data_IF_765049275959
#
_entry.id   IF_765049275959
#
_cell.length_a   1.000
_cell.length_b   1.000
_cell.length_c   1.000
_cell.angle_alpha   90.00
_cell.angle_beta   90.00
_cell.angle_gamma   90.00
#
_symmetry.space_group_name_H-M   'P 1'
#
loop_
_entity.id
_entity.type
_entity.pdbx_description
1 polymer ?
#
# COMPACT_ATOMS: atom_id res chain seq x y z
N UNK A 1 -19.21 -10.01 -11.80
CA UNK A 1 -17.84 -10.13 -12.72
C UNK A 1 -16.62 -9.55 -12.22
N UNK A 2 -15.53 -10.44 -12.03
CA UNK A 2 -13.87 -10.20 -11.42
C UNK A 2 -13.25 -9.43 -12.56
N UNK A 3 -12.52 -8.31 -12.22
CA UNK A 3 -12.00 -7.27 -13.34
C UNK A 3 -10.48 -7.46 -12.83
N UNK A 4 -9.53 -7.98 -13.26
CA UNK A 4 -7.97 -7.56 -13.59
C UNK A 4 -7.39 -6.31 -14.36
N UNK A 5 -6.65 -5.38 -12.85
CA UNK A 5 -5.88 -4.17 -13.47
C UNK A 5 -4.58 -4.48 -14.17
N UNK A 6 -4.22 -4.48 -15.36
CA UNK A 6 -2.87 -4.44 -15.59
C UNK A 6 -1.87 -3.39 -15.67
N UNK A 7 -1.18 -2.72 -14.36
CA UNK A 7 -0.90 -1.44 -14.19
C UNK A 7 0.59 -1.75 -14.59
N UNK A 8 1.58 -2.19 -14.35
CA UNK A 8 2.92 -2.93 -15.12
C UNK A 8 3.01 -4.34 -15.14
N UNK A 9 3.27 -4.70 -16.67
CA UNK A 9 3.69 -5.60 -17.00
C UNK A 9 4.20 -5.66 -17.89
N UNK A 10 5.89 -5.15 -17.23
CA UNK A 10 7.10 -5.17 -17.70
C UNK A 10 8.44 -5.52 -16.80
N UNK A 11 8.84 -5.52 -17.35
CA UNK A 11 10.46 -6.14 -16.84
C UNK A 11 11.08 -4.75 -16.23
N UNK A 12 12.43 -5.83 -15.30
CA UNK A 12 13.27 -4.77 -14.85
C UNK A 12 13.78 -3.52 -16.01
N UNK A 13 14.03 -3.73 -17.17
CA UNK A 13 14.63 -2.79 -18.26
C UNK A 13 13.31 -2.10 -18.83
N UNK A 14 13.49 -1.11 -18.62
CA UNK A 14 11.94 0.33 -18.99
C UNK A 14 12.26 0.28 -20.56
N UNK A 15 11.26 -0.10 -21.32
CA UNK A 15 10.74 0.56 -22.73
C UNK A 15 9.40 1.43 -22.32
N UNK A 16 8.84 2.29 -23.48
CA UNK A 16 8.16 3.02 -23.14
C UNK A 16 6.87 2.79 -22.75
N UNK A 17 6.80 1.60 -23.43
CA UNK A 17 5.40 0.82 -22.65
C UNK A 17 4.95 0.07 -22.05
N UNK A 18 5.75 0.37 -21.12
CA UNK A 18 6.33 -1.29 -20.11
C UNK A 18 7.42 -1.57 -19.18
N UNK A 19 7.08 -1.24 -18.34
CA UNK A 19 7.63 -1.07 -16.73
C UNK A 19 7.05 -1.84 -15.69
N UNK A 20 8.46 -2.67 -15.02
CA UNK A 20 7.56 -3.29 -13.69
C UNK A 20 6.64 -3.90 -13.95
N UNK A 21 6.08 -4.57 -12.57
CA UNK A 21 5.53 -5.17 -12.62
C UNK A 21 4.29 -4.71 -11.29
N UNK A 22 3.14 -5.12 -11.59
CA UNK A 22 2.09 -4.35 -10.72
C UNK A 22 0.66 -4.69 -11.16
N UNK A 23 -0.09 -5.50 -10.34
CA UNK A 23 -1.52 -5.94 -10.94
C UNK A 23 -2.91 -5.54 -10.04
N UNK A 24 -3.97 -5.21 -9.96
CA UNK A 24 -5.07 -5.00 -8.83
C UNK A 24 -5.78 -6.05 -9.68
N UNK A 25 -6.25 -7.37 -8.72
CA UNK A 25 -7.77 -8.26 -8.79
C UNK A 25 -8.82 -7.59 -7.84
N UNK A 26 -9.90 -7.17 -8.41
CA UNK A 26 -11.08 -6.85 -8.00
C UNK A 26 -12.23 -7.72 -8.00
N UNK A 27 -11.99 -8.74 -6.76
CA UNK A 27 -13.41 -9.90 -7.00
C UNK A 27 -14.73 -9.25 -6.76
N UNK A 28 -15.66 -10.01 -7.55
CA UNK A 28 -17.40 -9.97 -7.69
C UNK A 28 -17.95 -9.65 -6.59
N UNK A 29 -17.47 -10.93 -5.71
CA UNK A 29 -18.24 -10.87 -4.58
C UNK A 29 -17.81 -10.07 -3.27
N UNK A 30 -16.51 -9.22 -3.53
CA UNK A 30 -15.98 -8.71 -2.17
C UNK A 30 -15.56 -7.35 -2.30
N UNK A 31 -15.78 -6.64 -1.56
CA UNK A 31 -15.65 -5.01 -1.68
C UNK A 31 -14.08 -5.20 -1.27
N UNK A 32 -13.24 -5.89 -1.17
CA UNK A 32 -11.49 -5.61 -0.50
C UNK A 32 -10.67 -6.17 -2.43
N UNK A 33 -10.03 -5.12 -2.70
CA UNK A 33 -8.99 -5.32 -3.67
C UNK A 33 -7.87 -5.68 -3.03
N UNK A 34 -7.11 -6.65 -3.99
CA UNK A 34 -5.53 -7.43 -4.00
C UNK A 34 -5.43 -6.80 -4.86
N UNK A 35 -3.68 -5.90 -4.38
CA UNK A 35 -2.80 -5.60 -5.82
C UNK A 35 -1.87 -6.72 -5.46
N UNK A 36 -1.00 -6.57 -6.54
CA UNK A 36 0.16 -7.95 -6.67
C UNK A 36 1.39 -7.06 -7.43
N UNK A 37 2.38 -7.17 -6.06
CA UNK A 37 3.69 -6.06 -6.62
C UNK A 37 3.45 -4.46 -6.53
N UNK A 38 4.11 -3.39 -6.33
CA UNK A 38 4.01 -2.32 -6.29
C UNK A 38 4.99 -1.85 -7.09
N UNK A 39 5.58 -1.78 -8.04
CA UNK A 39 6.38 -1.61 -9.06
C UNK A 39 6.41 0.13 -9.70
N UNK A 40 7.23 0.62 -10.82
CA UNK A 40 7.59 2.11 -11.19
C UNK A 40 5.97 2.61 -11.84
N UNK A 41 5.65 3.48 -11.06
CA UNK A 41 4.56 4.61 -10.65
C UNK A 41 3.11 3.53 -10.94
N UNK A 42 3.51 2.46 -10.26
CA UNK A 42 2.35 1.90 -9.51
C UNK A 42 0.58 2.75 -9.52
N UNK A 43 1.14 3.47 -8.55
CA UNK A 43 0.56 4.51 -7.82
C UNK A 43 -0.51 5.29 -8.90
N UNK A 44 0.62 5.83 -9.72
CA UNK A 44 0.06 6.81 -10.97
C UNK A 44 -0.90 5.53 -12.10
N UNK A 45 -0.83 4.75 -12.29
CA UNK A 45 -1.26 3.83 -13.15
C UNK A 45 -2.48 3.50 -12.40
N UNK A 46 -2.81 3.29 -11.18
CA UNK A 46 -3.47 2.82 -9.71
C UNK A 46 -4.87 4.23 -9.62
N UNK A 47 -4.31 5.16 -9.88
CA UNK A 47 -5.34 6.66 -10.13
C UNK A 47 -5.81 6.24 -11.45
N UNK A 48 -5.21 6.11 -12.72
CA UNK A 48 -5.24 6.48 -13.74
C UNK A 48 -6.71 5.29 -14.36
N UNK A 49 -6.29 3.93 -13.57
CA UNK A 49 -7.12 3.19 -13.82
C UNK A 49 -8.75 3.19 -12.94
N UNK A 50 -8.94 4.44 -12.45
CA UNK A 50 -9.95 4.79 -11.72
C UNK A 50 -10.11 4.61 -10.36
N UNK A 51 -8.95 3.58 -9.74
CA UNK A 51 -8.66 3.34 -8.43
C UNK A 51 -8.29 4.33 -7.58
N UNK A 52 -8.20 4.26 -6.31
CA UNK A 52 -7.04 5.04 -5.00
C UNK A 52 -6.68 4.19 -4.32
N UNK A 53 -5.18 4.77 -3.91
CA UNK A 53 -4.44 3.78 -2.67
C UNK A 53 -5.45 3.29 -1.49
N UNK A 54 -6.64 4.34 -0.59
CA UNK A 54 -7.34 3.73 -0.69
C UNK A 54 -8.16 3.12 -0.46
N UNK A 55 -8.56 2.05 -1.86
CA UNK A 55 -8.86 1.58 -1.93
C UNK A 55 -8.40 -0.37 -2.06
N UNK A 56 -7.34 0.01 -2.31
CA UNK A 56 -6.26 -1.55 -1.21
C UNK A 56 -6.40 -1.76 -0.43
N UNK A 57 -7.45 -3.18 -0.04
CA UNK A 57 -7.47 -3.34 1.51
C UNK A 57 -5.49 -4.72 1.34
N UNK A 58 -5.41 -5.12 0.53
CA UNK A 58 -4.16 -6.21 0.59
C UNK A 58 -2.98 -5.82 -0.94
N UNK A 59 -1.79 -6.29 -0.39
CA UNK A 59 -0.83 -6.02 -1.14
C UNK A 59 0.16 -7.04 -0.73
N UNK A 60 0.03 -7.86 -2.14
CA UNK A 60 1.28 -8.90 -1.82
C UNK A 60 2.21 -8.61 -2.94
N UNK A 61 3.78 -8.97 -2.03
CA UNK A 61 5.09 -9.16 -2.78
C UNK A 61 5.48 -10.36 -3.38
N UNK A 62 5.83 -10.67 -4.66
CA UNK A 62 5.96 -12.10 -5.27
C UNK A 62 7.65 -11.92 -5.03
N UNK A 63 8.29 -10.61 -5.12
CA UNK A 63 9.75 -10.65 -4.54
C UNK A 63 10.17 -9.31 -4.19
N UNK A 64 11.12 -8.89 -3.40
CA UNK A 64 11.54 -7.42 -3.31
C UNK A 64 12.80 -7.33 -4.50
N UNK A 65 12.32 -7.41 -5.88
CA UNK A 65 13.07 -6.76 -7.01
C UNK A 65 12.77 -5.38 -7.05
N UNK A 66 13.98 -4.56 -7.54
CA UNK A 66 12.77 -2.84 -7.30
C UNK A 66 11.87 -2.80 -8.26
N UNK A 67 11.79 -3.48 -9.38
CA UNK A 67 10.68 -3.53 -10.49
C UNK A 67 9.44 -3.92 -9.89
N UNK A 68 9.39 -4.27 -8.71
CA UNK A 68 7.93 -4.73 -7.91
C UNK A 68 7.72 -4.44 -7.14
N UNK A 69 8.71 -3.25 -5.94
CA UNK A 69 8.47 -2.51 -5.07
C UNK A 69 8.98 -1.05 -5.18
N UNK A 70 9.85 -0.44 -5.86
CA UNK A 70 10.07 0.69 -5.81
C UNK A 70 9.44 1.76 -5.85
N UNK A 71 7.75 1.44 -5.71
CA UNK A 71 6.61 2.57 -5.71
C UNK A 71 5.76 2.65 -4.74
N UNK A 72 6.62 1.70 -3.54
CA UNK A 72 5.78 1.35 -2.17
C UNK A 72 5.57 2.66 -1.59
N UNK A 73 7.26 3.13 -1.03
CA UNK A 73 7.02 4.25 -0.28
C UNK A 73 6.01 5.35 -0.60
N UNK A 74 5.74 5.74 -2.19
CA UNK A 74 4.70 6.49 -2.38
C UNK A 74 2.93 5.89 -2.71
N UNK A 75 3.19 4.80 -2.27
CA UNK A 75 1.75 4.21 -2.53
C UNK A 75 1.42 4.80 -1.09
N UNK A 76 2.16 3.81 -0.15
CA UNK A 76 1.68 3.92 1.25
C UNK A 76 1.80 5.63 1.50
N UNK A 77 2.47 6.46 1.43
CA UNK A 77 2.40 8.17 1.84
C UNK A 77 1.43 8.17 1.16
N UNK A 78 0.72 8.35 0.10
CA UNK A 78 -0.33 8.65 -0.70
C UNK A 78 -1.51 8.00 0.18
N UNK A 79 -1.84 6.48 0.43
CA UNK A 79 -2.43 5.91 1.09
C UNK A 79 -2.74 6.92 2.18
N UNK A 80 -1.67 6.56 2.74
CA UNK A 80 -2.21 7.35 3.96
C UNK A 80 -2.42 9.21 4.27
N UNK A 81 -2.24 10.04 3.57
CA UNK A 81 -2.33 10.82 3.48
C UNK A 81 -4.32 11.03 2.92
N UNK A 82 -4.68 10.47 1.98
CA UNK A 82 -6.05 9.84 1.49
C UNK A 82 -7.00 9.56 2.69
N UNK A 83 -6.58 9.02 3.71
CA UNK A 83 -7.03 7.65 4.47
C UNK A 83 -8.45 8.65 4.98
N UNK A 84 -8.39 9.75 5.10
CA UNK A 84 -9.62 10.36 5.72
C UNK A 84 -10.80 10.16 5.57
N UNK A 85 -11.91 9.52 6.76
CA UNK A 85 -12.98 8.63 6.53
C UNK A 85 -12.85 7.64 5.64
N UNK A 86 -11.42 6.64 5.24
CA UNK A 86 -11.51 5.61 5.25
C UNK A 86 -10.55 4.72 5.71
N UNK A 87 -10.29 4.63 6.98
CA UNK A 87 -9.32 4.23 7.85
C UNK A 87 -9.42 2.81 8.00
N UNK A 88 -9.13 1.89 6.82
CA UNK A 88 -9.17 0.60 6.68
C UNK A 88 -7.91 0.41 6.81
N UNK A 89 -7.47 -0.69 7.42
CA UNK A 89 -5.89 -1.27 7.53
C UNK A 89 -5.55 -1.68 6.31
N UNK A 90 -4.66 -1.49 5.73
CA UNK A 90 -3.68 -2.06 4.98
C UNK A 90 -3.01 -3.52 5.39
N UNK A 91 -3.47 -4.63 4.73
CA UNK A 91 -2.65 -5.63 4.77
C UNK A 91 -1.66 -6.55 4.03
N UNK A 92 -0.27 -6.40 4.45
CA UNK A 92 1.15 -6.36 3.30
C UNK A 92 1.39 -7.84 3.59
N UNK A 93 1.55 -8.68 2.82
CA UNK A 93 2.09 -9.81 2.68
C UNK A 93 3.48 -9.99 2.32
N UNK A 94 4.63 -10.57 1.88
CA UNK A 94 5.51 -11.09 0.88
C UNK A 94 7.22 -11.54 1.79
N UNK A 95 7.89 -11.91 0.96
CA UNK A 95 9.08 -12.86 1.43
C UNK A 95 9.70 -11.52 2.52
N UNK A 96 10.35 -12.09 3.45
CA UNK A 96 11.20 -11.69 3.79
C UNK A 96 12.33 -10.69 2.98
N UNK A 97 12.48 -9.46 3.17
CA UNK A 97 12.13 -8.34 4.18
C UNK A 97 10.93 -7.36 4.30
N UNK A 98 9.91 -7.90 4.12
CA UNK A 98 8.79 -7.30 3.76
C UNK A 98 8.22 -6.38 5.22
N UNK A 99 8.38 -6.67 6.67
CA UNK A 99 7.91 -6.08 7.53
C UNK A 99 9.26 -5.20 7.86
N UNK A 100 10.27 -6.04 7.51
CA UNK A 100 11.53 -4.81 8.01
C UNK A 100 11.65 -3.61 6.50
N UNK A 101 11.24 -3.89 5.47
CA UNK A 101 11.10 -2.40 4.66
C UNK A 101 10.26 -2.00 4.45
N UNK A 102 8.56 -1.80 5.34
CA UNK A 102 8.14 -1.47 5.67
C UNK A 102 8.17 -0.09 6.73
N UNK A 103 8.92 -0.87 7.75
CA UNK A 103 9.64 0.03 8.60
C UNK A 103 10.27 0.93 8.13
N UNK A 104 11.49 0.27 7.86
CA UNK A 104 12.66 0.76 7.29
C UNK A 104 12.42 2.08 6.32
N UNK A 105 11.07 2.09 5.76
CA UNK A 105 10.32 3.38 4.51
C UNK A 105 9.48 4.12 5.57
N UNK A 106 8.86 3.85 6.08
CA UNK A 106 7.61 4.85 6.81
C UNK A 106 7.63 4.63 8.47
N UNK A 107 8.11 3.76 9.09
CA UNK A 107 8.81 3.37 10.58
C UNK A 107 8.76 4.79 11.39
N UNK A 108 8.51 5.24 12.34
CA UNK A 108 9.28 6.53 12.93
C UNK A 108 10.50 6.53 12.77
N UNK A 109 11.80 6.25 12.53
CA UNK A 109 12.63 6.17 12.02
C UNK A 109 12.83 5.47 10.63
N UNK A 110 12.17 5.71 9.90
CA UNK A 110 12.15 5.30 8.52
C UNK A 110 12.77 6.35 7.40
N UNK A 111 12.59 5.78 5.72
CA UNK A 111 13.32 6.71 5.00
C UNK A 111 12.26 8.25 4.74
N UNK A 112 11.26 7.70 5.04
CA UNK A 112 10.00 9.08 4.68
C UNK A 112 9.57 9.27 5.95
N UNK A 113 10.26 9.00 6.80
CA UNK A 113 9.67 9.32 8.38
C UNK A 113 9.37 11.03 8.22
N UNK A 114 10.43 12.23 7.78
CA UNK A 114 10.43 13.42 7.94
C UNK A 114 8.91 13.77 6.94
N UNK A 115 8.49 13.27 5.88
CA UNK A 115 7.36 14.18 4.95
C UNK A 115 5.97 13.82 5.86
N UNK A 116 5.57 12.58 6.61
CA UNK A 116 4.46 12.28 7.31
C UNK A 116 5.01 13.32 8.77
N UNK A 117 5.82 12.67 9.33
CA UNK A 117 5.98 13.95 10.41
C UNK A 117 5.69 15.92 10.34
N UNK A 118 6.30 15.84 9.38
CA UNK A 118 5.94 17.74 8.52
C UNK A 118 4.94 17.83 8.71
N UNK A 119 4.12 16.41 7.58
CA UNK A 119 2.41 16.89 7.51
C UNK A 119 1.59 16.92 8.63
N UNK A 120 2.04 16.39 9.78
CA UNK A 120 1.53 15.99 11.06
C UNK A 120 1.89 17.22 12.08
N UNK A 121 3.20 18.37 11.92
CA UNK A 121 3.26 18.76 12.91
C UNK A 121 3.11 20.65 12.27
N UNK A 122 3.10 20.43 10.57
CA UNK A 122 3.13 22.14 10.02
C UNK A 122 1.74 22.64 9.98
N UNK A 123 1.31 24.02 10.55
CA UNK A 123 -0.09 24.32 10.71
C UNK A 123 -0.45 24.46 9.13
N UNK A 124 -0.11 24.51 8.41
CA UNK A 124 -0.40 24.33 6.71
C UNK A 124 -1.07 23.28 6.70
N UNK A 125 -0.15 22.27 6.43
CA UNK A 125 -0.64 20.95 6.30
C UNK A 125 -2.20 20.42 7.46
N UNK A 126 -1.72 20.58 8.53
CA UNK A 126 -3.11 21.03 9.42
C UNK A 126 -4.47 21.10 8.97
N UNK A 127 -3.96 22.81 8.56
CA UNK A 127 -5.50 23.67 8.14
C UNK A 127 -5.46 22.43 6.30
N UNK A 128 -4.88 22.01 5.80
CA UNK A 128 -5.58 21.03 4.40
C UNK A 128 -5.99 19.93 4.85
N UNK A 129 -5.63 19.32 6.18
CA UNK A 129 -5.99 17.94 6.88
C UNK A 129 -7.52 17.78 6.89
N UNK A 130 -7.72 19.52 8.47
CA UNK A 130 -9.37 19.78 8.80
C UNK A 130 -10.12 19.92 7.94
N UNK A 131 -9.67 21.00 6.64
CA UNK A 131 -10.62 21.37 5.58
C UNK A 131 -10.76 19.86 3.84
N UNK A 132 -9.85 18.97 4.45
CA UNK A 132 -10.97 17.70 3.62
C UNK A 132 -11.55 16.86 4.70
N UNK A 133 -11.73 17.30 5.92
CA UNK A 133 -12.56 16.45 6.90
C UNK A 133 -11.94 16.17 8.10
N UNK A 134 -10.83 15.84 8.35
CA UNK A 134 -9.67 15.39 9.43
C UNK A 134 -9.92 15.89 10.73
N UNK A 135 -9.70 14.91 11.41
CA UNK A 135 -9.59 15.60 13.17
C UNK A 135 -8.15 15.49 13.47
N UNK A 136 -8.17 16.41 13.98
CA UNK A 136 -6.62 17.00 15.18
C UNK A 136 -6.78 16.23 16.39
N UNK A 137 -5.84 15.89 16.98
CA UNK A 137 -4.59 15.70 16.26
C UNK A 137 -4.06 14.44 14.62
N UNK A 138 -3.67 14.79 13.78
CA UNK A 138 -3.74 13.66 12.82
C UNK A 138 -2.66 12.55 13.39
N UNK A 139 -3.25 11.39 13.40
CA UNK A 139 -2.25 10.25 13.69
C UNK A 139 -1.01 9.98 12.32
N UNK A 140 -0.13 9.72 12.92
CA UNK A 140 0.77 8.90 12.35
C UNK A 140 0.41 7.32 11.56
N UNK A 141 1.31 6.94 10.56
CA UNK A 141 1.35 5.48 9.58
C UNK A 141 1.82 4.70 11.37
N UNK A 142 0.32 4.35 11.65
CA UNK A 142 0.65 3.12 12.65
C UNK A 142 1.37 1.90 11.89
N UNK A 143 2.50 1.05 12.32
CA UNK A 143 2.32 -0.16 11.77
C UNK A 143 2.49 -1.26 13.00
N UNK A 144 1.85 -2.66 12.63
CA UNK A 144 2.34 -3.61 13.81
C UNK A 144 2.04 -4.57 12.69
N UNK A 145 2.64 -5.35 13.22
CA UNK A 145 2.12 -7.23 12.60
C UNK A 145 1.48 -8.11 13.42
N UNK A 146 0.69 -7.61 14.64
CA UNK A 146 0.16 -8.30 15.48
C UNK A 146 -1.24 -7.68 15.80
N UNK A 147 -1.48 -6.28 15.67
CA UNK A 147 -2.73 -5.53 15.90
C UNK A 147 -3.20 -5.03 14.53
N UNK A 148 -4.39 -6.08 14.41
CA UNK A 148 -4.86 -5.61 12.87
C UNK A 148 -6.22 -4.41 13.48
N UNK A 149 -6.84 -4.38 14.66
CA UNK A 149 -7.91 -3.43 15.07
C UNK A 149 -7.19 -2.04 15.16
N UNK A 150 -6.06 -1.43 15.51
CA UNK A 150 -5.34 -0.42 15.84
C UNK A 150 -4.33 0.15 14.92
N UNK A 151 -3.86 -1.13 13.67
CA UNK A 151 -2.71 -0.58 12.98
C UNK A 151 -3.45 0.08 11.56
N UNK A 152 -2.44 0.86 11.14
CA UNK A 152 -2.76 1.62 9.70
C UNK A 152 -2.50 0.66 8.46
N UNK A 153 -1.34 -0.28 8.89
CA UNK A 153 -0.55 -1.32 7.91
C UNK A 153 -0.32 -2.24 8.78
N UNK A 154 -0.31 -3.56 8.64
CA UNK A 154 0.19 -5.03 8.74
C UNK A 154 0.91 -5.45 7.95
N UNK A 155 2.36 -5.06 7.82
CA UNK A 155 3.40 -5.91 6.90
C UNK A 155 3.79 -7.24 7.87
N UNK A 156 3.30 -8.43 6.81
CA UNK A 156 3.92 -9.79 6.99
C UNK A 156 4.93 -10.46 6.39
N UNK A 157 5.59 -10.72 6.81
CA UNK A 157 6.58 -12.02 6.53
C UNK A 157 6.26 -13.45 5.99
N UNK A 158 6.10 -13.50 5.08
CA UNK A 158 5.48 -15.14 4.26
C UNK A 158 7.05 -15.93 3.55
N UNK A 159 6.38 -17.04 4.07
CA UNK A 159 7.63 -18.37 3.30
C UNK A 159 6.90 -19.22 2.15
N UNK A 160 7.32 -20.02 1.85
CA UNK A 160 6.74 -20.92 0.79
C UNK A 160 5.67 -22.12 1.39
N UNK A 161 4.40 -22.30 0.79
CA UNK A 161 3.69 -23.20 2.16
C UNK A 161 2.56 -22.46 3.19
N UNK A 162 3.15 -21.08 3.25
CA UNK A 162 2.01 -20.05 4.09
C UNK A 162 0.51 -19.82 3.09
N UNK A 163 -0.21 -20.19 4.05
CA UNK A 163 -1.94 -20.33 3.25
C UNK A 163 -1.99 -18.86 4.24
N UNK A 164 -2.55 -17.92 2.70
CA UNK A 164 -3.27 -16.58 3.73
C UNK A 164 -4.79 -16.98 3.21
N UNK A 165 -5.46 -16.96 4.11
CA UNK A 165 -7.17 -17.28 3.87
C UNK A 165 -7.99 -16.34 4.42
N UNK A 166 -8.71 -15.76 4.04
CA UNK A 166 -9.93 -15.10 3.94
C UNK A 166 -11.43 -15.42 4.00
N UNK A 167 -12.80 -14.94 3.95
CA UNK A 167 -13.72 -15.69 3.86
C UNK A 167 -14.40 -15.72 2.89
N UNK A 168 -13.43 -15.28 1.59
CA UNK A 168 -14.03 -15.35 0.47
C UNK A 168 -12.83 -15.79 -0.80
N UNK A 169 -12.17 -15.71 -0.32
CA UNK A 169 -10.31 -16.03 -1.01
C UNK A 169 -9.26 -16.77 -0.07
N UNK A 170 -8.34 -17.16 -1.19
CA UNK A 170 -7.45 -18.05 -0.97
C UNK A 170 -6.63 -17.54 -1.38
N UNK A 171 -5.10 -17.19 -1.04
CA UNK A 171 -3.51 -17.28 -1.43
C UNK A 171 -3.11 -17.89 -1.26
N UNK A 172 -2.27 -19.14 -1.88
CA UNK A 172 -1.56 -19.79 -1.31
C UNK A 172 0.20 -19.85 -1.92
#
# INVERSE_FOLDING_TARGET
MSNLYILGGGTPTPTPERFGSSYVLELDNIKSKIMFDCGPAATDKLVKAGLWPTDIDYLFFTHHHFDHDVDYPCFLLCRWDQSIGKENTLKVFGPSPTEKLTNDLIGENGAFAHDWKARINAIPSQHVFVNRGGILPRKPPSISSTDSEHSWIMPKDIVAGDIIKESNWIVE
#
